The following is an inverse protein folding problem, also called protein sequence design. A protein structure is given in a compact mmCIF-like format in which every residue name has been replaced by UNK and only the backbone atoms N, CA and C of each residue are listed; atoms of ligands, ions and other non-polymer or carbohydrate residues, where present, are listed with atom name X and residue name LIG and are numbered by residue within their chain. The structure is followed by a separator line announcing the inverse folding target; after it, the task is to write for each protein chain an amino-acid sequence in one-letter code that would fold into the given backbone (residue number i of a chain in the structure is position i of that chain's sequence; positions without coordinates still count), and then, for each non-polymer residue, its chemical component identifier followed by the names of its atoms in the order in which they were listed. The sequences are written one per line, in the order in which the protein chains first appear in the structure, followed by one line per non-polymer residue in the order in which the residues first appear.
data_IF_625268534782
#
_entry.id   IF_625268534782
#
_cell.length_a   1.000
_cell.length_b   1.000
_cell.length_c   1.000
_cell.angle_alpha   90.00
_cell.angle_beta   90.00
_cell.angle_gamma   90.00
#
_symmetry.space_group_name_H-M   'P 1'
#
loop_
_entity.id
_entity.type
_entity.pdbx_description
1 polymer ?
2 polymer ?
#
# COMPACT_ATOMS: atom_id res chain seq x y z
N UNK A 10 -9.90 -2.05 7.87
CA UNK A 10 -8.94 -2.90 8.47
C UNK A 10 -7.74 -2.06 8.76
N UNK A 11 -6.79 -2.78 9.35
CA UNK A 11 -5.59 -2.15 9.78
C UNK A 11 -4.51 -2.72 8.88
N UNK A 12 -3.61 -1.77 8.67
CA UNK A 12 -2.48 -1.94 7.80
C UNK A 12 -1.29 -1.26 8.46
N UNK A 13 -0.13 -1.81 8.06
CA UNK A 13 1.11 -1.36 8.63
C UNK A 13 2.19 -1.46 7.55
N UNK A 14 2.74 -0.28 7.24
CA UNK A 14 3.82 -0.25 6.27
C UNK A 14 5.05 -0.94 6.90
N UNK A 15 5.58 -1.91 6.14
CA UNK A 15 6.74 -2.70 6.57
C UNK A 15 8.07 -2.20 6.02
N UNK A 16 7.96 -1.52 4.86
CA UNK A 16 9.15 -0.98 4.19
C UNK A 16 8.74 0.38 3.63
N UNK A 17 9.78 1.20 3.33
CA UNK A 17 9.45 2.53 2.81
C UNK A 17 8.88 2.38 1.39
N UNK A 18 7.95 3.29 1.03
CA UNK A 18 7.38 3.20 -0.33
C UNK A 18 7.19 4.60 -0.92
N UNK A 19 7.52 4.57 -2.21
CA UNK A 19 7.58 5.70 -3.09
C UNK A 19 6.64 5.53 -4.30
N UNK A 20 5.44 6.19 -4.27
CA UNK A 20 4.52 6.02 -5.43
C UNK A 20 5.21 6.29 -6.78
N UNK A 21 4.62 5.62 -7.78
CA UNK A 21 5.11 5.66 -9.16
C UNK A 21 4.09 6.26 -10.13
N UNK A 22 2.85 6.39 -9.62
CA UNK A 22 1.79 6.96 -10.44
C UNK A 22 0.74 7.65 -9.57
N UNK A 23 -0.10 8.34 -10.35
CA UNK A 23 -1.22 9.17 -9.91
C UNK A 23 -2.24 8.42 -9.01
N UNK A 24 -2.37 7.10 -9.26
CA UNK A 24 -3.36 6.31 -8.51
C UNK A 24 -2.81 5.66 -7.22
N UNK A 25 -1.50 5.86 -7.04
CA UNK A 25 -0.75 5.33 -5.90
C UNK A 25 -0.33 6.49 -4.98
N UNK A 26 -0.09 6.08 -3.72
CA UNK A 26 0.35 7.03 -2.69
C UNK A 26 1.51 6.43 -1.86
N UNK A 27 2.33 7.37 -1.38
CA UNK A 27 3.53 7.09 -0.60
C UNK A 27 3.24 6.84 0.89
N UNK A 28 4.31 6.27 1.46
CA UNK A 28 4.39 6.02 2.90
C UNK A 28 5.86 5.79 3.23
N UNK A 29 6.05 5.62 4.53
CA UNK A 29 7.37 5.34 5.04
C UNK A 29 7.15 4.18 5.97
N UNK A 30 8.20 3.37 6.00
CA UNK A 30 8.21 2.19 6.84
C UNK A 30 7.75 2.50 8.30
N UNK A 31 6.47 2.13 8.58
CA UNK A 31 5.87 2.34 9.89
C UNK A 31 4.45 2.93 9.84
N UNK A 32 4.09 3.63 8.72
CA UNK A 32 2.77 4.25 8.63
C UNK A 32 1.63 3.29 8.98
N UNK A 33 0.63 3.95 9.59
CA UNK A 33 -0.61 3.32 10.00
C UNK A 33 -1.57 3.69 8.87
N UNK A 34 -2.00 2.63 8.16
CA UNK A 34 -2.85 2.81 7.00
C UNK A 34 -4.24 2.28 7.26
N UNK A 35 -5.14 2.93 6.51
CA UNK A 35 -6.56 2.62 6.57
C UNK A 35 -6.95 1.85 5.33
N UNK A 36 -7.27 0.56 5.50
CA UNK A 36 -7.54 -0.17 4.28
C UNK A 36 -9.02 0.02 3.88
N UNK A 37 -9.15 0.88 2.85
CA UNK A 37 -10.41 1.26 2.23
C UNK A 37 -10.60 0.49 0.90
N UNK A 38 -10.92 -0.80 1.04
CA UNK A 38 -11.18 -1.71 -0.09
C UNK A 38 -9.88 -2.49 -0.40
N UNK A 39 -10.15 -3.69 -0.96
CA UNK A 39 -9.13 -4.66 -1.35
C UNK A 39 -9.79 -5.78 -2.21
N UNK A 40 -10.08 -5.49 -3.49
CA UNK A 40 -10.73 -6.53 -4.31
C UNK A 40 -10.57 -6.09 -5.78
N UNK A 41 -9.37 -6.33 -6.30
CA UNK A 41 -9.13 -5.88 -7.68
C UNK A 41 -7.71 -6.17 -8.10
N UNK A 42 -6.84 -6.25 -7.07
CA UNK A 42 -5.46 -6.57 -7.37
C UNK A 42 -4.84 -7.23 -6.16
N UNK A 43 -4.67 -8.55 -6.39
CA UNK A 43 -4.02 -9.40 -5.47
C UNK A 43 -2.56 -9.00 -5.75
N UNK A 44 -2.04 -8.13 -4.87
CA UNK A 44 -0.71 -7.54 -4.93
C UNK A 44 -0.76 -6.05 -4.50
N UNK A 45 -1.98 -5.45 -4.51
CA UNK A 45 -2.18 -4.03 -4.13
C UNK A 45 -3.42 -3.88 -3.22
N UNK A 46 -3.38 -2.81 -2.39
CA UNK A 46 -4.48 -2.44 -1.49
C UNK A 46 -4.68 -0.94 -1.65
N UNK A 47 -5.96 -0.56 -1.50
CA UNK A 47 -6.36 0.82 -1.57
C UNK A 47 -6.52 1.24 -0.10
N UNK A 48 -5.72 2.25 0.30
CA UNK A 48 -5.77 2.66 1.70
C UNK A 48 -5.67 4.17 1.82
N UNK A 49 -5.87 4.62 3.09
CA UNK A 49 -5.82 6.04 3.38
C UNK A 49 -4.66 6.37 4.31
N UNK A 50 -4.01 7.46 3.88
CA UNK A 50 -2.87 8.10 4.50
C UNK A 50 -2.64 9.54 4.02
N UNK A 51 -2.28 10.32 5.05
CA UNK A 51 -1.81 11.68 4.83
C UNK A 51 -2.80 12.62 4.12
N UNK A 52 -4.11 12.30 4.28
CA UNK A 52 -5.17 13.09 3.66
C UNK A 52 -5.44 12.68 2.21
N UNK A 53 -4.89 11.50 1.86
CA UNK A 53 -5.00 10.92 0.54
C UNK A 53 -5.35 9.44 0.65
N UNK A 54 -5.71 8.93 -0.54
CA UNK A 54 -6.07 7.53 -0.71
C UNK A 54 -5.53 7.06 -2.09
N UNK A 55 -4.94 5.85 -2.07
CA UNK A 55 -4.35 5.29 -3.29
C UNK A 55 -3.83 3.88 -3.05
N UNK A 56 -3.33 3.30 -4.17
CA UNK A 56 -2.80 1.95 -4.14
C UNK A 56 -1.39 1.91 -3.53
N UNK A 57 -1.19 0.78 -2.83
CA UNK A 57 0.06 0.44 -2.15
C UNK A 57 0.26 -1.08 -2.31
N UNK A 58 1.53 -1.57 -2.41
CA UNK A 58 1.73 -3.01 -2.59
C UNK A 58 1.63 -3.84 -1.30
N UNK A 59 1.01 -5.04 -1.42
CA UNK A 59 0.86 -5.86 -0.22
C UNK A 59 2.21 -6.42 0.24
N UNK A 60 3.18 -6.71 -0.67
CA UNK A 60 4.44 -7.23 -0.11
C UNK A 60 5.24 -6.17 0.70
N UNK A 61 4.82 -4.89 0.58
CA UNK A 61 5.45 -3.81 1.34
C UNK A 61 4.75 -3.56 2.70
N UNK A 62 3.55 -4.17 2.89
CA UNK A 62 2.81 -3.98 4.15
C UNK A 62 2.37 -5.37 4.71
N UNK A 63 1.82 -5.26 5.94
CA UNK A 63 1.25 -6.37 6.70
C UNK A 63 -0.08 -5.85 7.25
N UNK A 64 -1.08 -6.72 7.05
CA UNK A 64 -2.42 -6.45 7.50
C UNK A 64 -2.50 -6.90 8.96
N UNK A 65 -3.59 -6.39 9.51
CA UNK A 65 -3.98 -6.58 10.87
C UNK A 65 -5.51 -6.50 10.78
N UNK A 66 -6.11 -7.64 10.26
CA UNK A 66 -7.55 -7.78 10.06
C UNK A 66 -8.20 -7.62 11.37
C UNK B 1 16.95 -2.67 2.84
N UNK B 2 17.05 -3.80 2.13
CA UNK B 2 16.66 -3.92 0.72
C UNK B 2 15.23 -4.50 0.71
N UNK B 3 14.21 -3.62 0.46
CA UNK B 3 12.86 -4.11 0.37
C UNK B 3 12.59 -4.97 -0.88
N UNK B 4 11.49 -5.76 -0.75
CA UNK B 4 11.03 -6.64 -1.83
C UNK B 4 10.78 -5.99 -3.21
N UNK B 5 10.78 -6.85 -4.27
CA UNK B 5 10.43 -6.41 -5.62
C UNK B 5 8.91 -6.19 -5.60
N UNK B 6 8.54 -4.95 -5.96
CA UNK B 6 7.15 -4.54 -5.94
C UNK B 6 6.42 -5.32 -7.03
N UNK B 7 5.14 -5.71 -6.77
CA UNK B 7 4.42 -6.42 -7.79
C UNK B 7 4.18 -5.60 -9.04
N UNK B 8 3.96 -6.33 -10.16
CA UNK B 8 3.62 -5.61 -11.37
C UNK B 8 2.19 -5.10 -11.13
N UNK B 9 2.07 -3.76 -10.97
CA UNK B 9 0.70 -3.25 -10.82
C UNK B 9 0.22 -3.27 -12.23
N UNK B 10 -1.10 -3.47 -12.29
CA UNK B 10 -1.87 -3.60 -13.47
C UNK B 10 -2.07 -5.07 -13.60
N UNK B 11 -3.29 -5.50 -13.34
CA UNK B 11 -3.43 -6.91 -13.72
C UNK B 11 -3.50 -6.98 -15.27
N UNK B 12 -4.30 -5.93 -15.59
#
# INVERSE_FOLDING_TARGET
GSRRASVGSMEAIAKYDFKATADDELSFKRGDILKVLNEECDQNWYKAELNGKDGFIPKNYIEMKPHPEFIVTD
XVPPPVPPRRRX
#
